data_IF_642515706116
#
_entry.id   IF_642515706116
#
_cell.length_a   1.000
_cell.length_b   1.000
_cell.length_c   1.000
_cell.angle_alpha   90.00
_cell.angle_beta   90.00
_cell.angle_gamma   90.00
#
_symmetry.space_group_name_H-M   'P 1'
#
loop_
_entity.id
_entity.type
_entity.pdbx_description
1 polymer ?
#
# COMPACT_ATOMS: atom_id res chain seq x y z
N UNK A 1 -1.56 5.08 -32.64
CA UNK A 1 -2.04 4.80 -34.38
C UNK A 1 -0.83 5.85 -34.57
N UNK A 2 0.13 5.24 -35.52
CA UNK A 2 1.40 6.12 -36.05
C UNK A 2 1.21 5.45 -37.33
N UNK A 3 1.49 7.16 -37.94
CA UNK A 3 1.70 6.62 -39.68
C UNK A 3 3.34 6.60 -40.18
N UNK A 4 3.89 5.85 -40.62
CA UNK A 4 4.85 5.16 -40.87
C UNK A 4 5.43 4.07 -41.07
N UNK A 5 6.79 3.10 -40.92
CA UNK A 5 7.04 1.92 -40.91
C UNK A 5 7.05 1.75 -39.32
N UNK A 6 6.31 0.49 -39.40
CA UNK A 6 5.61 0.34 -37.76
C UNK A 6 7.25 -0.13 -37.28
N UNK A 7 7.89 -0.98 -38.20
CA UNK A 7 9.09 -1.64 -37.42
C UNK A 7 10.29 -0.78 -36.61
N UNK A 8 10.33 0.41 -37.73
CA UNK A 8 11.26 1.53 -37.18
C UNK A 8 10.69 2.12 -36.20
N UNK A 9 9.91 1.98 -36.10
CA UNK A 9 9.25 3.26 -34.82
C UNK A 9 9.29 2.17 -33.48
N UNK A 10 8.56 0.74 -33.45
CA UNK A 10 9.28 -0.46 -32.63
C UNK A 10 10.43 -0.44 -31.65
N UNK A 11 11.40 -0.29 -33.18
CA UNK A 11 12.92 -0.56 -32.84
C UNK A 11 13.23 1.01 -32.07
N UNK A 12 13.23 1.96 -32.35
CA UNK A 12 13.62 2.94 -31.61
C UNK A 12 13.18 3.33 -30.63
N UNK A 13 11.84 3.15 -29.93
CA UNK A 13 11.22 2.86 -28.77
C UNK A 13 12.07 2.18 -27.29
N UNK A 14 12.20 0.82 -28.58
CA UNK A 14 13.10 -0.06 -27.80
C UNK A 14 14.77 0.23 -27.57
N UNK A 15 14.99 1.01 -28.61
CA UNK A 15 15.91 1.59 -28.64
C UNK A 15 16.32 2.55 -27.15
N UNK A 16 15.29 3.41 -27.34
CA UNK A 16 15.43 4.66 -26.47
C UNK A 16 15.41 3.82 -25.01
N UNK A 17 14.41 2.56 -24.61
CA UNK A 17 14.53 2.23 -23.08
C UNK A 17 15.91 1.47 -23.14
N UNK A 18 16.40 0.90 -23.88
CA UNK A 18 17.38 0.25 -23.66
C UNK A 18 18.76 1.28 -23.33
N UNK A 19 18.96 2.22 -24.15
CA UNK A 19 19.61 3.26 -24.09
C UNK A 19 19.70 3.90 -22.55
N UNK A 20 18.43 3.81 -22.14
CA UNK A 20 18.01 4.33 -20.60
C UNK A 20 18.50 3.43 -19.51
N UNK A 21 18.30 2.52 -19.52
CA UNK A 21 18.84 0.99 -18.48
C UNK A 21 20.16 1.26 -18.76
N UNK A 22 20.65 1.23 -19.96
CA UNK A 22 21.83 1.43 -19.93
C UNK A 22 22.69 2.38 -19.28
N UNK A 23 22.76 3.87 -19.64
CA UNK A 23 23.22 4.54 -19.11
C UNK A 23 22.56 4.54 -17.42
N UNK A 24 21.68 4.46 -16.68
CA UNK A 24 21.75 4.76 -15.28
C UNK A 24 22.61 3.49 -14.69
N UNK A 25 22.24 2.30 -15.53
CA UNK A 25 23.28 0.85 -15.06
C UNK A 25 24.85 1.18 -14.80
N UNK A 26 25.06 2.19 -15.92
CA UNK A 26 26.77 2.63 -16.30
C UNK A 26 27.04 3.35 -15.15
N UNK A 27 25.93 4.67 -14.76
CA UNK A 27 26.48 5.42 -13.84
C UNK A 27 26.46 4.79 -12.25
N UNK A 28 26.07 3.75 -12.27
CA UNK A 28 25.75 3.01 -10.50
C UNK A 28 26.94 2.20 -10.88
N UNK A 29 27.79 1.05 -11.67
CA UNK A 29 28.80 0.61 -12.02
C UNK A 29 29.79 1.08 -11.94
N UNK A 30 29.70 2.51 -12.45
CA UNK A 30 31.05 4.00 -12.36
C UNK A 30 31.33 3.92 -11.18
N UNK A 31 30.36 4.34 -10.06
CA UNK A 31 30.45 4.88 -9.10
C UNK A 31 30.59 4.03 -7.93
N UNK A 32 30.04 2.81 -8.19
CA UNK A 32 30.05 1.54 -7.08
C UNK A 32 31.93 0.60 -7.36
N UNK A 33 32.19 0.94 -8.90
CA UNK A 33 33.31 -0.06 -9.00
C UNK A 33 34.64 0.76 -8.15
N UNK A 34 34.52 2.32 -7.79
CA UNK A 34 35.32 3.14 -7.22
C UNK A 34 35.59 2.84 -6.62
N UNK A 35 34.60 2.47 -5.31
CA UNK A 35 34.56 1.76 -3.80
C UNK A 35 34.69 0.63 -3.62
N UNK A 36 34.05 -0.10 -4.44
CA UNK A 36 34.19 -1.79 -3.69
C UNK A 36 34.12 -2.14 -5.40
N UNK A 37 34.86 -4.12 -4.87
CA UNK A 37 35.23 -4.94 -6.40
C UNK A 37 33.80 -5.21 -7.19
N UNK A 38 33.78 -5.30 -8.32
CA UNK A 38 32.04 -5.47 -8.97
C UNK A 38 32.69 -5.97 -10.20
N UNK A 39 31.97 -7.23 -10.77
CA UNK A 39 32.33 -8.19 -11.63
C UNK A 39 31.08 -7.47 -12.96
N UNK A 40 31.93 -6.53 -13.18
CA UNK A 40 30.87 -5.72 -14.52
C UNK A 40 30.91 -6.49 -15.45
N UNK A 41 31.05 -7.25 -16.22
CA UNK A 41 30.98 -7.98 -17.38
C UNK A 41 29.56 -8.66 -16.90
N UNK A 42 29.76 -9.28 -16.20
CA UNK A 42 28.62 -10.27 -15.33
C UNK A 42 27.20 -9.36 -15.31
N UNK A 43 27.59 -8.00 -14.49
CA UNK A 43 26.54 -7.16 -14.01
C UNK A 43 26.16 -6.77 -15.66
N UNK A 44 26.29 -6.28 -16.70
CA UNK A 44 26.31 -5.87 -17.70
C UNK A 44 25.22 -6.93 -17.89
N UNK A 45 25.53 -8.40 -18.48
CA UNK A 45 24.92 -9.09 -18.64
C UNK A 45 23.67 -10.08 -18.59
N UNK A 46 23.63 -9.62 -16.59
CA UNK A 46 22.25 -9.53 -16.26
C UNK A 46 21.45 -8.47 -16.10
N UNK A 47 21.42 -7.19 -16.68
CA UNK A 47 20.90 -5.88 -17.07
C UNK A 47 20.00 -6.20 -18.66
N UNK A 48 21.51 -6.62 -19.41
CA UNK A 48 20.90 -7.07 -20.84
C UNK A 48 19.61 -8.13 -20.84
N UNK A 49 19.48 -8.67 -20.07
CA UNK A 49 18.63 -9.92 -20.19
C UNK A 49 17.40 -9.59 -18.69
N UNK A 50 17.45 -8.05 -18.33
CA UNK A 50 16.28 -7.31 -17.40
C UNK A 50 14.68 -7.33 -18.27
N UNK A 51 14.56 -7.20 -19.32
CA UNK A 51 13.57 -6.66 -19.90
C UNK A 51 13.27 -7.57 -21.37
N UNK A 52 12.04 -8.32 -21.06
CA UNK A 52 11.62 -8.99 -22.77
C UNK A 52 10.77 -8.33 -22.99
N UNK A 53 11.36 -7.76 -24.72
CA UNK A 53 10.07 -6.46 -25.05
C UNK A 53 9.32 -7.50 -25.79
N UNK A 54 8.12 -7.60 -26.20
CA UNK A 54 7.08 -8.03 -27.06
C UNK A 54 6.57 -6.75 -27.85
N UNK A 55 6.06 -6.29 -29.07
CA UNK A 55 5.50 -5.55 -29.80
C UNK A 55 5.02 -6.60 -30.81
N UNK A 56 4.00 -5.58 -31.44
CA UNK A 56 2.96 -6.01 -32.32
C UNK A 56 2.26 -4.64 -33.16
N UNK A 57 2.20 -4.15 -34.45
CA UNK A 57 1.40 -3.25 -35.53
C UNK A 57 0.82 -4.39 -36.08
N UNK A 58 -0.03 -3.55 -36.42
CA UNK A 58 -1.63 -4.29 -36.92
C UNK A 58 -1.76 -2.82 -37.69
N UNK A 59 -2.46 -2.96 -39.54
CA UNK A 59 -2.71 -1.98 -39.90
C UNK A 59 -4.35 -1.83 -39.73
N UNK A 60 -4.26 -0.50 -40.24
CA UNK A 60 -5.69 -0.33 -39.62
C UNK A 60 -6.43 0.38 -41.23
N UNK A 61 -7.57 -0.54 -41.51
CA UNK A 61 -8.23 -0.84 -42.81
C UNK A 61 -9.02 0.38 -42.82
N UNK A 62 -9.53 1.31 -44.08
CA UNK A 62 -10.59 2.30 -43.89
C UNK A 62 -11.69 1.60 -43.35
N UNK A 63 -12.37 2.62 -42.75
CA UNK A 63 -14.35 2.06 -42.43
C UNK A 63 -14.04 2.68 -41.05
N UNK A 64 -15.54 2.54 -40.84
CA UNK A 64 -16.22 3.14 -39.40
C UNK A 64 -15.58 2.17 -38.34
N UNK A 65 -15.35 0.88 -38.53
CA UNK A 65 -14.82 -0.54 -37.53
C UNK A 65 -13.67 -0.44 -37.92
N UNK A 66 -12.92 -0.21 -38.62
CA UNK A 66 -11.28 -0.91 -38.89
C UNK A 66 -10.87 -0.49 -37.85
N UNK A 67 -10.71 1.13 -37.22
CA UNK A 67 -9.60 0.88 -35.61
C UNK A 67 -10.65 -0.43 -34.81
N UNK A 68 -11.50 -0.60 -34.47
CA UNK A 68 -11.91 -1.28 -33.67
C UNK A 68 -11.51 -2.58 -33.87
N UNK A 69 -11.57 -3.65 -35.28
CA UNK A 69 -10.67 -4.56 -35.61
C UNK A 69 -9.69 -4.69 -35.57
N UNK A 70 -8.74 -3.76 -35.99
CA UNK A 70 -7.12 -3.84 -35.63
C UNK A 70 -6.88 -3.96 -34.57
N UNK A 71 -7.84 -2.73 -33.21
CA UNK A 71 -7.58 -2.78 -31.78
C UNK A 71 -7.74 -4.83 -31.60
N UNK A 72 -8.89 -5.61 -31.35
CA UNK A 72 -9.28 -6.60 -31.27
C UNK A 72 -7.81 -7.31 -31.95
N UNK A 73 -7.73 -7.28 -33.22
CA UNK A 73 -6.71 -7.97 -33.68
C UNK A 73 -5.06 -8.00 -33.14
N UNK A 74 -5.06 -7.04 -32.59
CA UNK A 74 -3.54 -6.60 -31.82
C UNK A 74 -3.68 -7.00 -30.51
N UNK A 75 -4.60 -7.12 -29.92
CA UNK A 75 -4.60 -7.44 -28.48
C UNK A 75 -4.59 -9.47 -28.48
N UNK A 76 -5.22 -9.87 -29.63
CA UNK A 76 -4.96 -11.41 -29.58
C UNK A 76 -3.69 -11.29 -30.04
N UNK A 77 -3.14 -11.03 -30.99
CA UNK A 77 -1.67 -11.14 -31.72
C UNK A 77 -0.40 -10.73 -30.33
N UNK A 78 -1.14 -9.71 -29.33
CA UNK A 78 0.11 -9.46 -28.70
C UNK A 78 -0.05 -10.72 -27.35
N UNK A 79 -1.06 -11.25 -27.00
CA UNK A 79 -1.30 -12.24 -26.09
C UNK A 79 -0.51 -13.86 -27.10
N UNK A 80 -1.35 -13.73 -27.67
CA UNK A 80 -0.13 -15.12 -28.94
C UNK A 80 1.18 -14.69 -28.74
N UNK A 81 1.84 -13.65 -28.95
CA UNK A 81 2.97 -12.99 -28.90
C UNK A 81 3.30 -13.43 -27.50
N UNK A 82 3.40 -13.15 -26.28
CA UNK A 82 3.59 -13.13 -24.81
C UNK A 82 3.58 -14.43 -24.76
N UNK A 83 2.93 -15.67 -25.24
CA UNK A 83 2.97 -16.94 -25.68
C UNK A 83 4.38 -17.71 -26.06
N UNK A 84 4.75 -16.96 -27.05
CA UNK A 84 5.76 -17.45 -27.73
C UNK A 84 7.05 -17.36 -26.88
N UNK A 85 7.94 -17.58 -26.21
CA UNK A 85 9.23 -17.51 -25.67
C UNK A 85 10.26 -17.78 -26.55
N UNK A 86 10.22 -16.73 -27.23
CA UNK A 86 11.82 -16.87 -28.43
C UNK A 86 13.01 -16.04 -27.73
N UNK A 87 12.89 -15.93 -26.67
CA UNK A 87 14.83 -15.10 -25.83
C UNK A 87 14.97 -16.12 -25.31
N UNK A 88 15.94 -16.46 -25.87
CA UNK A 88 17.01 -17.10 -25.15
C UNK A 88 16.80 -17.22 -23.32
N UNK A 89 16.64 -18.37 -22.47
CA UNK A 89 16.48 -18.49 -21.18
C UNK A 89 17.70 -18.28 -20.76
N UNK A 90 18.18 -16.84 -20.05
CA UNK A 90 19.46 -17.12 -19.29
C UNK A 90 19.92 -17.81 -18.52
N UNK A 91 20.77 -18.46 -18.78
CA UNK A 91 21.41 -19.59 -17.78
C UNK A 91 21.87 -18.64 -16.46
N UNK A 92 21.06 -18.77 -15.68
CA UNK A 92 21.69 -18.75 -14.06
C UNK A 92 22.25 -19.82 -13.66
N UNK A 93 23.06 -20.56 -14.02
CA UNK A 93 23.98 -22.24 -14.48
C UNK A 93 25.08 -22.54 -14.15
N UNK A 94 25.78 -21.36 -13.49
CA UNK A 94 26.88 -21.98 -12.72
C UNK A 94 26.67 -21.79 -11.18
N UNK A 95 27.57 -22.84 -10.01
CA UNK A 95 27.49 -23.05 -9.20
C UNK A 95 27.42 -21.81 -7.73
N UNK A 96 27.97 -20.93 -9.02
CA UNK A 96 28.35 -19.46 -8.13
C UNK A 96 27.13 -18.86 -6.78
N UNK A 97 27.76 -18.40 -6.07
CA UNK A 97 27.16 -17.82 -4.97
C UNK A 97 25.59 -17.22 -5.25
N UNK A 98 24.39 -16.99 -4.84
CA UNK A 98 23.58 -16.49 -5.51
C UNK A 98 23.03 -15.09 -4.98
N UNK A 99 22.57 -13.91 -5.35
CA UNK A 99 21.87 -12.92 -4.80
C UNK A 99 20.87 -12.92 -3.70
N UNK A 100 21.12 -12.18 -2.68
CA UNK A 100 20.67 -12.59 -1.59
C UNK A 100 18.62 -11.98 -1.61
N UNK A 101 18.88 -11.38 -2.73
CA UNK A 101 17.46 -10.79 -2.88
C UNK A 101 16.46 -11.12 -3.72
N UNK A 102 17.25 -12.07 -4.97
CA UNK A 102 16.24 -12.89 -6.01
C UNK A 102 16.27 -14.49 -5.65
N UNK A 103 17.79 -14.75 -5.27
CA UNK A 103 17.85 -16.42 -4.67
C UNK A 103 18.53 -17.04 -6.47
N UNK A 104 18.30 -16.13 -7.56
CA UNK A 104 18.67 -16.62 -9.04
C UNK A 104 19.73 -16.43 -9.75
N UNK A 105 20.31 -14.85 -9.50
CA UNK A 105 21.09 -14.76 -9.98
C UNK A 105 21.96 -14.72 -9.02
N UNK A 106 23.55 -14.49 -10.09
CA UNK A 106 24.85 -14.68 -9.59
C UNK A 106 25.08 -12.96 -9.03
N UNK A 107 25.66 -13.09 -7.51
CA UNK A 107 26.62 -11.95 -7.17
C UNK A 107 27.42 -11.39 -8.07
N UNK A 108 27.58 -10.08 -7.87
CA UNK A 108 28.54 -9.25 -8.73
C UNK A 108 29.10 -8.17 -8.21
N UNK A 109 28.43 -7.73 -6.97
CA UNK A 109 29.22 -7.17 -5.61
C UNK A 109 28.71 -7.54 -4.04
N UNK A 110 29.37 -6.92 -3.45
CA UNK A 110 29.16 -7.08 -2.26
C UNK A 110 29.08 -5.77 -1.34
N UNK A 111 28.35 -5.19 -0.70
CA UNK A 111 27.71 -4.14 -0.73
C UNK A 111 27.85 -4.37 1.43
N UNK A 112 28.52 -3.12 2.15
CA UNK A 112 28.31 -2.97 3.03
C UNK A 112 27.94 -2.04 3.72
N UNK A 113 26.49 -2.03 4.32
CA UNK A 113 26.45 -0.98 4.94
C UNK A 113 25.78 -1.54 6.31
N UNK A 114 25.83 -0.13 7.53
CA UNK A 114 24.95 -0.35 8.92
C UNK A 114 25.47 -1.64 9.48
N UNK A 115 26.76 -2.31 9.62
CA UNK A 115 27.31 -3.30 9.81
C UNK A 115 26.64 -4.62 9.49
N UNK A 116 25.93 -4.56 8.34
CA UNK A 116 25.37 -5.95 7.65
C UNK A 116 26.29 -5.69 6.16
N UNK A 117 26.41 -7.43 5.73
CA UNK A 117 27.05 -7.52 4.23
C UNK A 117 26.09 -8.25 3.47
N UNK A 118 25.91 -7.45 2.61
CA UNK A 118 24.91 -8.32 1.02
C UNK A 118 25.10 -8.35 -0.01
N UNK A 119 25.20 -9.42 -0.50
CA UNK A 119 25.54 -10.09 -1.84
C UNK A 119 24.33 -9.98 -2.88
N UNK A 120 25.09 -8.91 -3.69
CA UNK A 120 23.65 -8.49 -4.73
C UNK A 120 24.40 -8.91 -6.21
N UNK A 121 23.52 -9.04 -6.92
CA UNK A 121 23.26 -9.47 -8.74
C UNK A 121 23.31 -7.89 -8.66
N UNK A 122 23.49 -7.60 -10.14
CA UNK A 122 23.86 -6.46 -10.77
C UNK A 122 22.27 -5.67 -10.56
N UNK A 123 21.04 -6.44 -11.16
CA UNK A 123 19.69 -6.11 -10.92
C UNK A 123 19.48 -5.47 -9.26
N UNK A 124 19.88 -5.77 -8.50
CA UNK A 124 20.09 -5.56 -7.12
C UNK A 124 20.31 -4.83 -6.82
N UNK A 125 21.61 -4.96 -7.21
CA UNK A 125 22.77 -3.53 -7.20
C UNK A 125 22.23 -2.22 -7.86
N UNK A 126 21.68 -2.54 -8.65
CA UNK A 126 21.00 -1.31 -9.56
C UNK A 126 19.97 -0.72 -8.97
N UNK A 127 19.26 -1.09 -8.85
CA UNK A 127 17.69 -0.85 -7.60
C UNK A 127 18.14 -0.25 -6.74
N UNK A 128 19.38 -0.91 -5.52
CA UNK A 128 19.94 -0.79 -4.40
C UNK A 128 21.00 1.18 -4.66
N UNK A 129 21.11 0.99 -5.55
CA UNK A 129 22.64 2.30 -6.01
C UNK A 129 21.67 3.12 -7.08
N UNK A 130 20.81 2.73 -7.73
CA UNK A 130 19.80 3.83 -8.87
C UNK A 130 19.73 4.97 -8.28
N UNK A 131 19.42 5.81 -8.63
CA UNK A 131 19.26 7.51 -8.19
C UNK A 131 17.64 7.13 -8.24
N UNK A 132 16.77 7.33 -7.26
CA UNK A 132 15.37 7.81 -7.03
C UNK A 132 15.90 9.15 -7.51
N UNK A 133 14.82 9.52 -8.53
CA UNK A 133 13.96 11.11 -9.25
C UNK A 133 13.02 11.80 -7.88
N UNK A 134 13.20 11.38 -6.55
CA UNK A 134 12.34 12.12 -5.42
C UNK A 134 12.82 13.22 -5.30
N UNK A 135 12.44 14.04 -4.67
CA UNK A 135 12.61 15.78 -4.43
C UNK A 135 13.52 15.57 -3.48
N UNK A 136 13.92 14.25 -2.27
CA UNK A 136 15.22 14.23 -1.07
C UNK A 136 15.08 12.98 -1.78
N UNK A 137 15.43 12.11 -2.58
CA UNK A 137 16.08 11.29 -3.23
C UNK A 137 15.92 9.98 -1.84
N UNK A 138 14.80 9.55 -1.40
CA UNK A 138 14.67 8.87 0.17
C UNK A 138 13.34 7.89 -0.36
N UNK A 139 13.36 6.80 -0.48
CA UNK A 139 12.63 6.19 -0.07
C UNK A 139 12.30 5.52 1.42
N UNK A 140 11.10 5.72 2.13
CA UNK A 140 10.55 5.70 3.34
C UNK A 140 10.33 4.14 3.92
N UNK A 141 11.02 3.46 4.65
CA UNK A 141 10.79 2.12 5.00
C UNK A 141 10.18 2.08 5.80
N UNK A 142 9.40 0.60 5.86
CA UNK A 142 7.52 -0.06 6.33
C UNK A 142 7.81 0.64 8.15
N UNK A 143 9.04 0.83 8.37
CA UNK A 143 9.12 1.07 10.02
C UNK A 143 9.11 2.78 9.94
N UNK A 144 8.96 3.29 9.20
CA UNK A 144 8.83 5.21 8.93
C UNK A 144 7.62 5.17 8.52
N UNK A 145 6.77 4.52 8.19
CA UNK A 145 5.43 4.64 7.25
C UNK A 145 4.42 4.04 8.78
N UNK A 146 4.63 3.48 9.23
CA UNK A 146 4.52 2.65 10.94
C UNK A 146 4.27 3.82 11.60
N UNK A 147 5.15 4.35 11.64
CA UNK A 147 6.13 5.70 12.64
C UNK A 147 5.01 6.72 12.55
N UNK A 148 4.19 6.82 10.76
CA UNK A 148 4.02 8.12 10.69
C UNK A 148 2.75 9.02 11.77
N UNK A 149 2.14 8.09 12.39
CA UNK A 149 0.93 7.75 12.98
C UNK A 149 1.59 8.78 14.41
N UNK A 150 2.01 8.68 14.93
CA UNK A 150 2.63 9.07 16.47
C UNK A 150 3.90 10.18 16.01
N UNK A 151 4.31 10.54 14.53
CA UNK A 151 4.81 11.63 13.90
C UNK A 151 4.19 12.58 13.94
N UNK A 152 3.02 12.40 13.36
CA UNK A 152 1.95 13.55 13.11
C UNK A 152 0.97 14.20 13.70
N UNK A 153 1.06 12.99 15.06
CA UNK A 153 0.55 13.82 16.30
C UNK A 153 1.58 14.89 16.99
N UNK A 154 2.37 13.99 16.48
CA UNK A 154 3.38 14.75 17.61
C UNK A 154 3.84 16.74 17.36
N UNK A 155 4.21 16.27 15.72
CA UNK A 155 4.03 17.64 14.83
C UNK A 155 2.60 18.49 15.04
N UNK A 156 1.78 18.65 15.73
CA UNK A 156 0.43 19.06 16.20
C UNK A 156 0.55 19.52 17.47
N UNK A 157 1.66 18.97 18.29
CA UNK A 157 1.88 19.36 19.75
C UNK A 157 3.07 19.87 20.00
N UNK A 158 4.22 19.81 19.58
CA UNK A 158 5.39 20.24 19.71
C UNK A 158 6.17 20.57 18.31
N UNK A 159 7.04 21.21 19.31
CA UNK A 159 7.78 22.30 17.90
C UNK A 159 9.25 21.30 17.29
N UNK A 160 9.97 21.43 16.21
CA UNK A 160 10.97 21.18 15.90
C UNK A 160 12.08 20.93 16.70
N UNK A 161 12.22 22.29 17.62
CA UNK A 161 13.28 22.16 18.03
C UNK A 161 13.09 20.98 19.22
N UNK A 162 11.99 21.05 19.66
CA UNK A 162 11.55 19.78 21.14
C UNK A 162 11.76 18.81 20.82
N UNK A 163 11.87 18.36 19.14
CA UNK A 163 12.17 16.76 18.49
C UNK A 163 13.53 16.82 18.01
N UNK A 164 14.51 17.34 17.93
CA UNK A 164 16.01 17.52 18.04
C UNK A 164 16.35 17.25 19.42
N UNK A 165 15.97 18.12 20.24
CA UNK A 165 16.56 17.88 21.66
C UNK A 165 16.22 16.28 22.05
N UNK A 166 14.97 15.94 21.85
CA UNK A 166 14.74 14.50 22.37
C UNK A 166 15.80 13.42 21.24
N UNK A 167 15.99 13.60 19.91
CA UNK A 167 16.69 12.64 19.39
C UNK A 167 18.39 12.86 19.67
N UNK A 168 18.34 13.92 20.06
CA UNK A 168 19.73 13.97 20.62
C UNK A 168 20.05 13.38 22.10
N UNK A 169 18.85 13.66 22.71
CA UNK A 169 19.15 13.34 24.62
C UNK A 169 19.17 11.49 24.37
N UNK A 170 17.81 10.96 23.39
CA UNK A 170 18.33 9.61 23.13
C UNK A 170 19.49 9.03 22.65
N UNK A 171 20.38 9.58 21.84
CA UNK A 171 21.92 9.60 21.26
C UNK A 171 22.48 9.81 22.31
N UNK A 172 22.62 10.76 23.02
CA UNK A 172 23.55 10.30 24.08
C UNK A 172 23.35 9.27 25.12
N UNK A 173 23.10 8.82 25.18
CA UNK A 173 22.07 8.08 26.44
C UNK A 173 22.84 6.57 25.71
N UNK A 174 22.50 6.23 24.45
CA UNK A 174 22.94 4.83 23.77
C UNK A 174 23.98 4.35 23.17
N UNK A 175 24.81 5.81 22.83
CA UNK A 175 26.27 6.01 22.09
C UNK A 175 25.45 6.06 20.76
N UNK A 176 24.95 6.60 20.29
CA UNK A 176 24.25 7.30 18.60
C UNK A 176 25.28 8.19 18.04
N UNK A 177 26.07 7.71 17.10
CA UNK A 177 27.07 8.97 16.28
C UNK A 177 26.46 9.31 15.22
N UNK A 178 24.74 9.66 15.66
CA UNK A 178 24.09 10.35 14.96
C UNK A 178 24.66 11.83 14.18
N UNK A 179 25.41 12.04 13.19
CA UNK A 179 25.89 13.13 12.59
C UNK A 179 25.21 14.36 12.34
N UNK A 180 23.64 14.06 11.90
CA UNK A 180 22.33 14.93 12.30
C UNK A 180 21.12 13.95 12.25
N UNK A 181 20.32 14.30 13.72
CA UNK A 181 19.22 13.59 13.84
C UNK A 181 17.93 13.79 12.98
N UNK A 182 18.20 12.76 12.11
CA UNK A 182 16.74 12.70 11.42
C UNK A 182 15.68 12.30 11.66
N UNK A 183 14.50 12.41 11.66
CA UNK A 183 13.22 12.30 12.67
C UNK A 183 12.96 10.39 11.95
N UNK A 184 13.56 10.09 10.88
CA UNK A 184 13.29 8.95 10.29
C UNK A 184 14.69 7.72 10.73
N UNK A 185 16.01 8.79 11.70
CA UNK A 185 17.19 7.77 11.83
C UNK A 185 16.44 7.00 13.70
N UNK A 186 15.48 7.59 14.05
CA UNK A 186 15.18 6.99 15.63
C UNK A 186 14.50 6.01 15.33
N UNK A 187 13.68 6.07 14.58
CA UNK A 187 12.56 4.93 14.26
C UNK A 187 13.82 3.68 13.27
N UNK A 188 14.25 4.13 12.25
CA UNK A 188 14.67 2.96 11.50
C UNK A 188 16.10 2.23 12.86
N UNK A 189 16.60 2.98 13.84
CA UNK A 189 17.72 2.67 14.39
C UNK A 189 17.16 1.46 15.63
N UNK A 190 15.82 1.76 15.75
CA UNK A 190 14.84 0.87 16.73
C UNK A 190 14.08 -0.27 15.93
N UNK A 191 14.53 -0.78 14.84
CA UNK A 191 13.68 -1.81 14.28
C UNK A 191 12.66 -2.56 14.81
N UNK A 192 11.85 -1.80 15.02
CA UNK A 192 9.97 -2.41 15.42
C UNK A 192 9.86 -3.06 16.75
N UNK A 193 10.18 -4.26 16.22
CA UNK A 193 10.12 -5.30 17.61
C UNK A 193 11.26 -4.99 19.06
N UNK A 194 12.32 -4.08 18.69
CA UNK A 194 12.97 -3.96 19.46
C UNK A 194 13.12 -2.71 20.16
N UNK A 195 12.29 -1.74 19.40
CA UNK A 195 12.03 -0.91 20.50
C UNK A 195 10.60 -1.17 21.41
N UNK A 196 10.10 -2.09 21.64
CA UNK A 196 9.15 -2.09 22.73
C UNK A 196 10.02 -3.19 24.16
N UNK A 197 10.92 -4.13 23.42
CA UNK A 197 11.45 -5.01 24.28
C UNK A 197 13.05 -5.48 24.28
N UNK A 198 13.65 -4.33 24.11
CA UNK A 198 15.60 -4.86 23.50
C UNK A 198 15.81 -3.35 25.07
N UNK A 199 17.17 -4.51 25.31
CA UNK A 199 17.78 -2.73 26.66
C UNK A 199 18.32 -1.81 25.88
N UNK A 200 17.87 -0.97 26.14
CA UNK A 200 17.74 0.16 25.53
C UNK A 200 16.32 1.20 25.36
N UNK A 201 15.39 0.29 25.25
CA UNK A 201 14.12 0.81 24.66
C UNK A 201 13.32 1.45 25.46
N UNK A 202 13.57 0.76 26.97
CA UNK A 202 13.62 1.59 28.48
C UNK A 202 14.20 2.84 28.80
N UNK A 203 15.31 3.15 28.21
CA UNK A 203 15.66 4.49 28.17
C UNK A 203 15.07 5.81 27.27
N UNK A 204 14.62 5.26 25.68
CA UNK A 204 14.16 5.76 24.51
C UNK A 204 12.51 6.00 25.31
N UNK A 205 11.74 5.09 25.95
CA UNK A 205 10.34 5.36 26.92
C UNK A 205 10.73 6.49 27.92
N UNK A 206 12.09 6.48 28.99
CA UNK A 206 12.28 7.31 29.86
C UNK A 206 12.44 9.12 29.05
N UNK A 207 12.90 8.97 28.12
CA UNK A 207 13.29 10.10 26.92
C UNK A 207 12.39 10.62 26.27
N UNK A 208 11.06 9.89 26.11
CA UNK A 208 9.74 9.90 25.42
C UNK A 208 9.16 10.94 26.57
N UNK A 209 8.87 9.70 27.87
CA UNK A 209 8.32 10.38 29.03
C UNK A 209 8.81 11.62 29.74
N UNK A 210 10.00 12.16 29.81
CA UNK A 210 10.31 13.44 30.27
C UNK A 210 10.34 14.06 29.34
N UNK A 211 10.28 14.31 28.01
CA UNK A 211 9.85 15.42 27.16
C UNK A 211 8.57 15.93 26.93
N UNK A 212 7.70 15.40 27.53
CA UNK A 212 5.96 15.32 27.44
C UNK A 212 5.74 14.87 25.98
N UNK A 213 6.33 13.42 25.53
CA UNK A 213 5.26 13.19 24.28
C UNK A 213 4.04 12.60 24.54
N UNK A 214 3.03 12.36 24.38
CA UNK A 214 2.02 11.49 24.10
C UNK A 214 2.24 10.72 24.78
N UNK A 215 2.03 10.06 25.58
CA UNK A 215 2.84 8.71 26.36
C UNK A 215 2.05 7.37 25.81
N UNK A 216 1.57 7.26 24.53
CA UNK A 216 1.64 5.93 23.82
C UNK A 216 2.70 5.64 23.07
N UNK A 217 2.62 4.43 22.96
CA UNK A 217 3.44 3.49 21.93
C UNK A 217 3.01 3.51 20.50
N UNK A 218 3.95 3.94 19.37
CA UNK A 218 3.08 3.52 17.93
C UNK A 218 3.14 2.32 17.68
N UNK A 219 1.85 2.03 17.07
CA UNK A 219 1.28 0.70 16.62
C UNK A 219 2.57 0.16 15.41
N UNK A 220 2.97 -1.05 15.28
CA UNK A 220 3.67 -1.16 14.56
C UNK A 220 3.17 -1.83 13.50
N UNK A 221 1.80 -1.35 12.84
CA UNK A 221 1.22 -1.82 11.93
C UNK A 221 1.15 -0.17 10.85
N UNK A 222 1.21 -1.01 9.54
CA UNK A 222 1.07 0.11 8.51
C UNK A 222 0.28 -0.25 7.48
N UNK A 223 -0.22 0.47 6.27
CA UNK A 223 -1.25 -0.25 5.39
C UNK A 223 -0.45 -0.58 4.22
N UNK A 224 -0.65 -1.95 2.95
CA UNK A 224 -0.57 -1.83 2.21
C UNK A 224 -1.75 -1.82 0.93
N UNK A 225 -1.44 -0.31 -0.35
CA UNK A 225 -2.98 0.20 -0.83
C UNK A 225 -2.56 -0.94 -2.25
N UNK A 226 -3.45 -1.66 -2.44
CA UNK A 226 -3.24 -1.79 -4.01
C UNK A 226 -4.80 -1.44 -4.63
N UNK A 227 -4.77 -0.95 -5.51
CA UNK A 227 -6.33 -0.40 -6.41
C UNK A 227 -6.07 -0.96 -7.85
N UNK A 228 -6.95 -1.30 -8.46
CA UNK A 228 -6.73 -1.31 -9.55
C UNK A 228 -8.52 -1.12 -10.47
N UNK A 229 -8.32 -0.36 -11.66
CA UNK A 229 -9.62 -0.34 -12.64
C UNK A 229 -10.56 -1.42 -12.60
N UNK A 230 -12.21 -1.45 -12.70
CA UNK A 230 -12.89 -2.11 -12.52
C UNK A 230 -13.11 -2.20 -14.02
N UNK A 231 -13.24 -3.23 -14.93
CA UNK A 231 -14.16 -3.01 -16.64
C UNK A 231 -13.32 -2.29 -17.58
N UNK A 232 -12.40 -1.31 -17.03
CA UNK A 232 -11.57 -0.56 -18.11
C UNK A 232 -11.28 -1.00 -19.72
N UNK A 233 -11.18 -2.57 -19.64
CA UNK A 233 -11.43 -3.34 -21.15
C UNK A 233 -12.97 -3.28 -21.89
N UNK A 234 -13.59 -3.38 -21.01
CA UNK A 234 -15.07 -3.38 -21.10
C UNK A 234 -15.61 -1.58 -21.99
N UNK A 235 -15.22 -0.45 -21.48
CA UNK A 235 -15.36 0.91 -21.00
C UNK A 235 -14.96 1.00 -22.28
N UNK A 236 -13.11 0.95 -22.65
CA UNK A 236 -12.75 0.99 -23.95
C UNK A 236 -13.09 0.08 -25.09
N UNK A 237 -13.67 -0.66 -25.31
CA UNK A 237 -14.19 -1.68 -26.27
C UNK A 237 -15.31 -1.03 -27.35
N UNK A 238 -16.54 -0.05 -27.23
CA UNK A 238 -17.10 0.38 -28.04
C UNK A 238 -16.59 1.76 -28.91
N UNK A 239 -15.26 2.36 -28.10
CA UNK A 239 -14.57 3.70 -28.07
C UNK A 239 -13.85 3.42 -29.61
N UNK A 240 -14.51 4.87 -29.97
CA UNK A 240 -13.16 5.05 -31.47
C UNK A 240 -12.13 5.71 -31.43
N UNK A 241 -11.02 5.83 -31.86
CA UNK A 241 -10.02 6.52 -31.65
C UNK A 241 -9.77 7.61 -31.07
N UNK A 242 -10.50 8.75 -31.37
CA UNK A 242 -10.41 9.63 -30.60
C UNK A 242 -10.88 9.84 -29.31
N UNK A 243 -11.80 8.78 -29.03
CA UNK A 243 -12.19 9.20 -27.33
C UNK A 243 -11.36 7.69 -26.82
N UNK A 244 -10.90 6.82 -27.14
CA UNK A 244 -9.58 5.76 -27.05
C UNK A 244 -8.56 7.17 -26.51
N UNK A 245 -8.29 8.16 -27.35
CA UNK A 245 -7.08 8.79 -27.06
C UNK A 245 -7.39 9.75 -25.56
N UNK A 246 -8.88 10.39 -25.67
CA UNK A 246 -9.08 11.02 -23.94
C UNK A 246 -9.29 10.18 -22.99
N UNK A 247 -9.52 8.51 -23.72
CA UNK A 247 -9.06 7.86 -22.47
C UNK A 247 -8.15 7.58 -21.98
N UNK A 248 -6.88 7.22 -22.43
CA UNK A 248 -5.99 7.48 -22.50
C UNK A 248 -5.07 8.59 -21.86
N UNK A 249 -5.60 9.84 -21.72
CA UNK A 249 -5.72 10.87 -21.48
C UNK A 249 -5.78 10.78 -19.69
N UNK A 250 -7.11 10.73 -19.81
CA UNK A 250 -7.97 10.68 -18.61
C UNK A 250 -6.71 9.77 -17.70
N UNK A 251 -6.52 8.17 -17.48
CA UNK A 251 -5.56 7.35 -17.31
C UNK A 251 -4.68 8.09 -16.96
N UNK A 252 -3.97 8.72 -17.98
CA UNK A 252 -2.77 9.30 -17.50
C UNK A 252 -2.59 10.91 -16.60
N UNK A 253 -4.22 11.32 -16.68
CA UNK A 253 -4.42 12.46 -15.13
C UNK A 253 -4.53 11.59 -13.62
N UNK A 254 -5.03 10.87 -14.34
CA UNK A 254 -5.30 10.16 -12.27
C UNK A 254 -3.83 9.51 -12.50
N UNK A 255 -3.11 8.73 -12.75
CA UNK A 255 -1.61 8.72 -12.05
C UNK A 255 -0.95 9.43 -11.91
N UNK A 256 -0.63 10.65 -12.79
CA UNK A 256 -0.23 12.02 -12.24
C UNK A 256 -0.51 12.20 -10.89
N UNK A 257 -1.87 12.58 -10.69
CA UNK A 257 -2.52 13.16 -8.74
C UNK A 257 -1.98 11.74 -8.11
N UNK A 258 -2.09 10.70 -8.53
CA UNK A 258 -1.97 9.69 -7.33
C UNK A 258 -0.90 10.14 -6.17
N UNK A 259 0.25 10.69 -6.94
CA UNK A 259 1.29 10.66 -5.99
C UNK A 259 0.90 12.05 -4.80
N UNK A 260 0.53 12.68 -5.17
CA UNK A 260 -0.10 14.26 -4.40
C UNK A 260 -0.91 13.44 -3.31
N UNK A 261 -2.04 12.71 -3.69
CA UNK A 261 -2.65 11.80 -2.94
C UNK A 261 -1.96 11.24 -1.64
N UNK A 262 -1.24 9.99 -2.27
CA UNK A 262 -0.27 9.84 -1.23
C UNK A 262 0.66 10.34 -0.57
N UNK A 263 1.02 11.14 -0.94
CA UNK A 263 1.65 12.18 -0.01
C UNK A 263 1.55 13.30 0.66
N UNK A 264 0.35 13.52 0.39
CA UNK A 264 -0.55 14.39 1.57
C UNK A 264 -1.08 13.65 3.08
N UNK A 265 -1.09 11.97 2.47
CA UNK A 265 -1.54 11.01 3.35
C UNK A 265 -0.09 10.59 4.08
N UNK A 266 1.20 11.04 4.01
CA UNK A 266 2.27 10.67 4.64
C UNK A 266 2.67 9.30 4.20
N UNK A 267 2.45 9.14 2.76
CA UNK A 267 2.63 7.76 2.75
C UNK A 267 3.66 7.76 1.91
N UNK A 268 4.04 6.42 1.26
CA UNK A 268 5.46 6.30 0.18
C UNK A 268 4.44 6.10 -1.46
N UNK A 269 4.96 6.26 -2.12
CA UNK A 269 4.15 5.86 -3.72
C UNK A 269 4.83 4.92 -4.11
N UNK A 270 4.45 3.48 -4.10
CA UNK A 270 5.36 2.34 -4.85
C UNK A 270 5.13 2.77 -6.82
N UNK A 271 4.46 2.53 -7.06
CA UNK A 271 3.51 2.27 -8.70
C UNK A 271 2.56 2.95 -8.82
N UNK A 272 2.28 3.89 -9.52
CA UNK A 272 1.29 4.33 -10.37
C UNK A 272 1.56 4.24 -11.77
N UNK A 273 0.47 3.42 -12.45
CA UNK A 273 0.31 3.61 -14.24
C UNK A 273 -0.80 3.11 -14.49
N UNK A 274 -1.35 4.47 -15.34
CA UNK A 274 -2.80 3.73 -15.52
C UNK A 274 -3.73 3.88 -14.76
N UNK A 275 -4.21 3.06 -14.69
CA UNK A 275 -5.48 2.53 -13.67
C UNK A 275 -4.95 1.78 -12.28
N UNK A 276 -3.41 1.40 -12.22
CA UNK A 276 -3.29 0.81 -11.16
C UNK A 276 -2.06 1.43 -10.37
N UNK A 277 -2.21 0.99 -8.29
CA UNK A 277 -1.84 2.22 -7.74
C UNK A 277 -1.48 1.02 -7.34
N UNK A 278 -0.10 1.00 -6.11
CA UNK A 278 0.19 0.31 -5.02
C UNK A 278 0.99 1.73 -4.01
N UNK A 279 0.81 1.59 -3.07
CA UNK A 279 1.02 2.64 -2.43
C UNK A 279 1.63 2.02 -0.27
N UNK A 280 2.37 2.68 0.29
CA UNK A 280 2.48 2.66 1.94
C UNK A 280 1.76 3.60 2.29
N UNK A 281 1.10 3.20 3.31
CA UNK A 281 0.45 4.37 3.59
C UNK A 281 0.46 4.13 5.68
N UNK A 282 0.60 4.99 6.28
CA UNK A 282 0.15 5.18 7.67
C UNK A 282 -1.08 4.76 8.04
N UNK A 283 -1.52 4.25 9.09
CA UNK A 283 -2.83 3.69 9.40
C UNK A 283 -4.15 4.73 9.40
N UNK A 284 -3.29 5.95 10.20
CA UNK A 284 -4.34 7.03 10.50
C UNK A 284 -4.93 7.31 9.01
N UNK A 285 -4.64 7.72 7.79
CA UNK A 285 -4.82 8.09 7.08
C UNK A 285 -5.13 7.13 5.46
N UNK A 286 -4.76 5.80 5.95
CA UNK A 286 -5.30 4.92 4.95
C UNK A 286 -6.35 4.79 4.11
N UNK A 287 -7.64 4.72 5.25
CA UNK A 287 -8.80 4.76 4.52
C UNK A 287 -8.87 6.14 3.98
N UNK A 288 -8.74 6.92 4.61
CA UNK A 288 -8.99 8.33 3.62
C UNK A 288 -8.64 8.34 2.00
N UNK A 289 -6.72 7.74 2.57
CA UNK A 289 -6.44 7.96 1.15
C UNK A 289 -7.02 7.69 0.31
N UNK A 290 -7.02 5.90 0.40
CA UNK A 290 -7.96 4.47 -0.74
C UNK A 290 -9.74 5.41 -1.13
N UNK A 291 -10.39 6.52 -0.26
CA UNK A 291 -11.49 6.62 -0.84
C UNK A 291 -10.82 8.12 -1.71
N UNK A 292 -10.04 8.81 -1.66
CA UNK A 292 -9.51 9.97 -2.48
C UNK A 292 -9.33 9.15 -3.81
N UNK A 293 -8.61 8.18 -3.57
CA UNK A 293 -8.08 6.95 -4.94
C UNK A 293 -9.45 7.22 -5.86
N UNK A 294 -10.39 6.67 -5.26
CA UNK A 294 -11.65 6.08 -5.65
C UNK A 294 -12.57 7.41 -6.22
N UNK A 295 -12.77 8.25 -5.89
CA UNK A 295 -13.57 9.29 -6.37
C UNK A 295 -12.60 10.46 -7.49
N UNK A 296 -11.43 10.34 -7.14
CA UNK A 296 -10.62 11.14 -8.11
C UNK A 296 -11.02 10.05 -9.54
N UNK A 297 -10.51 8.97 -9.43
CA UNK A 297 -10.58 7.93 -10.64
C UNK A 297 -12.54 8.04 -11.06
N UNK A 298 -13.54 7.94 -10.59
CA UNK A 298 -14.81 8.48 -10.73
C UNK A 298 -15.27 9.75 -11.42
N UNK A 299 -14.26 10.70 -10.55
CA UNK A 299 -14.77 12.02 -10.90
C UNK A 299 -13.56 12.03 -12.51
N UNK A 300 -12.67 11.05 -12.50
CA UNK A 300 -11.86 11.36 -13.83
C UNK A 300 -12.47 11.03 -15.29
N UNK A 301 -12.95 9.70 -14.58
CA UNK A 301 -13.81 8.96 -15.57
C UNK A 301 -15.42 9.61 -16.24
N UNK A 302 -15.75 10.28 -15.09
CA UNK A 302 -17.01 10.66 -14.90
C UNK A 302 -17.60 12.32 -16.11
N UNK A 303 -16.10 12.44 -16.22
CA UNK A 303 -16.01 13.59 -17.34
C UNK A 303 -15.96 13.26 -18.85
N UNK A 304 -15.77 11.72 -19.29
CA UNK A 304 -16.02 11.44 -20.43
C UNK A 304 -17.49 10.71 -21.02
N UNK A 305 -18.25 11.27 -20.24
CA UNK A 305 -19.02 10.47 -20.83
C UNK A 305 -19.93 9.25 -21.36
N UNK A 306 -19.15 8.35 -20.94
CA UNK A 306 -19.20 7.00 -21.07
C UNK A 306 -20.64 6.25 -20.61
N UNK A 307 -20.48 5.36 -21.42
CA UNK A 307 -22.08 4.39 -21.30
C UNK A 307 -22.13 4.03 -20.18
N UNK A 308 -20.40 2.92 -20.10
CA UNK A 308 -20.33 2.23 -18.42
C UNK A 308 -19.03 2.91 -18.44
N UNK A 309 -18.73 3.90 -17.68
CA UNK A 309 -17.63 4.33 -16.81
C UNK A 309 -17.19 3.16 -15.85
N UNK A 310 -15.92 3.30 -16.17
CA UNK A 310 -14.93 2.38 -15.11
C UNK A 310 -15.08 2.66 -13.37
N UNK A 311 -15.13 1.76 -12.75
CA UNK A 311 -14.93 1.83 -11.05
C UNK A 311 -13.68 1.83 -11.13
N UNK A 312 -13.00 2.37 -9.45
CA UNK A 312 -12.04 1.63 -8.77
C UNK A 312 -12.42 0.63 -7.40
N UNK A 313 -11.84 -0.31 -7.91
CA UNK A 313 -11.58 -1.53 -6.21
C UNK A 313 -10.13 -1.05 -6.26
N UNK A 314 -10.45 -1.28 -4.27
CA UNK A 314 -9.13 -1.32 -3.67
C UNK A 314 -8.76 -2.46 -2.17
N UNK A 315 -7.92 -2.94 -2.42
CA UNK A 315 -7.18 -3.48 -1.34
C UNK A 315 -6.44 -3.04 -0.32
N UNK A 316 -6.54 -2.67 0.96
CA UNK A 316 -6.03 -2.40 2.04
C UNK A 316 -5.24 -3.76 2.91
N UNK A 317 -3.93 -4.04 3.04
CA UNK A 317 -3.48 -4.84 4.24
C UNK A 317 -3.01 -4.28 4.89
N UNK A 318 -3.45 -4.60 6.56
CA UNK A 318 -3.25 -4.10 7.29
C UNK A 318 -1.87 -4.44 8.45
N UNK A 319 -0.80 -4.11 8.22
CA UNK A 319 0.40 -5.50 8.40
C UNK A 319 1.35 -5.03 9.58
N UNK A 320 2.10 -5.66 9.91
CA UNK A 320 3.12 -5.15 10.93
C UNK A 320 4.28 -4.88 10.07
N UNK A 321 5.10 -3.86 10.27
CA UNK A 321 5.92 -3.29 9.76
C UNK A 321 7.00 -4.25 9.42
N UNK A 322 7.61 -5.63 10.21
CA UNK A 322 8.45 -6.54 10.27
C UNK A 322 8.10 -7.94 9.42
N UNK A 323 6.81 -7.53 8.92
CA UNK A 323 6.21 -8.38 7.55
C UNK A 323 6.52 -8.19 6.72
N UNK A 324 7.74 -9.81 6.03
CA UNK A 324 8.00 -9.70 5.15
C UNK A 324 7.39 -9.00 3.40
N UNK A 325 8.28 -8.03 2.89
CA UNK A 325 7.21 -6.92 1.97
C UNK A 325 6.60 -7.99 1.01
N UNK A 326 7.54 -9.36 0.46
CA UNK A 326 6.64 -9.65 -0.48
C UNK A 326 5.28 -10.41 -0.38
N UNK A 327 5.28 -10.84 1.54
CA UNK A 327 3.95 -11.80 2.05
C UNK A 327 3.00 -10.24 2.18
N UNK A 328 3.30 -9.42 2.81
CA UNK A 328 2.32 -7.47 3.09
C UNK A 328 1.60 -7.73 1.71
N UNK A 329 2.89 -7.59 0.57
CA UNK A 329 1.92 -7.17 -0.91
C UNK A 329 1.17 -8.32 -1.40
N UNK A 330 1.41 -9.70 -1.33
CA UNK A 330 0.38 -10.54 -1.90
C UNK A 330 -1.06 -10.43 -0.69
N UNK A 331 -0.93 -9.97 0.25
CA UNK A 331 -1.75 -9.94 1.38
C UNK A 331 -2.57 -8.55 0.38
N UNK A 332 -2.36 -7.36 0.07
CA UNK A 332 -2.94 -6.75 -0.33
C UNK A 332 -3.55 -6.93 -1.82
N UNK A 333 -2.84 -7.59 -2.27
CA UNK A 333 -3.23 -7.98 -3.72
C UNK A 333 -4.67 -9.16 -3.32
N UNK A 334 -4.33 -9.73 -2.32
CA UNK A 334 -5.60 -10.51 -2.08
C UNK A 334 -6.55 -10.24 -1.51
N UNK A 335 -6.86 -8.68 -0.67
CA UNK A 335 -7.80 -8.22 -0.94
C UNK A 335 -8.42 -7.31 -2.07
N UNK A 336 -7.38 -6.75 -2.76
CA UNK A 336 -8.11 -6.01 -4.26
C UNK A 336 -8.57 -7.31 -4.97
N UNK A 337 -8.33 -8.35 -5.00
CA UNK A 337 -9.31 -9.40 -5.79
C UNK A 337 -10.25 -9.60 -5.23
N UNK A 338 -10.05 -9.49 -3.58
CA UNK A 338 -11.56 -9.62 -2.80
C UNK A 338 -12.69 -9.06 -2.97
N UNK A 339 -11.95 -7.69 -3.33
CA UNK A 339 -13.19 -6.20 -3.79
C UNK A 339 -13.91 -6.66 -4.53
N UNK A 340 -12.63 -7.22 -5.92
CA UNK A 340 -13.35 -7.38 -7.40
C UNK A 340 -14.41 -8.50 -7.15
N UNK A 341 -14.61 -9.65 -6.39
CA UNK A 341 -15.52 -10.02 -5.72
C UNK A 341 -17.01 -9.52 -5.58
N UNK A 342 -16.77 -8.69 -4.81
CA UNK A 342 -18.28 -8.49 -4.59
C UNK A 342 -18.77 -7.75 -5.50
N UNK A 343 -20.10 -8.08 -5.80
CA UNK A 343 -21.27 -7.78 -6.73
C UNK A 343 -20.91 -6.61 -7.41
N UNK A 344 -20.83 -6.48 -8.49
CA UNK A 344 -20.40 -5.04 -9.09
C UNK A 344 -19.56 -4.50 -8.83
N UNK A 345 -18.75 -4.96 -8.21
CA UNK A 345 -16.74 -4.46 -8.19
C UNK A 345 -17.18 -3.26 -7.36
N UNK A 346 -16.29 -2.10 -8.08
CA UNK A 346 -16.53 -0.71 -7.11
C UNK A 346 -16.47 -0.89 -5.38
N UNK A 347 -15.50 -1.37 -4.94
CA UNK A 347 -15.55 -1.88 -3.76
C UNK A 347 -14.12 -1.75 -2.99
N UNK A 348 -14.14 -1.98 -1.88
CA UNK A 348 -12.84 -1.80 -0.99
C UNK A 348 -12.96 -3.35 0.06
N UNK A 349 -11.33 -3.93 0.36
CA UNK A 349 -11.69 -4.85 0.83
C UNK A 349 -10.59 -4.67 2.07
N UNK A 350 -9.96 -5.02 2.96
CA UNK A 350 -9.33 -5.19 4.08
C UNK A 350 -9.20 -6.58 4.85
N UNK A 351 -7.94 -6.76 4.74
CA UNK A 351 -7.01 -7.88 5.02
C UNK A 351 -6.06 -7.43 6.85
N UNK A 352 -6.64 -7.54 7.61
CA UNK A 352 -5.95 -7.39 9.01
C UNK A 352 -5.05 -8.19 9.22
N UNK A 353 -3.56 -8.43 9.34
CA UNK A 353 -2.78 -9.45 9.64
C UNK A 353 -2.61 -9.31 10.81
N UNK A 354 -2.62 -10.42 11.63
CA UNK A 354 -2.59 -10.27 13.11
C UNK A 354 -1.12 -11.16 13.17
N UNK A 355 0.21 -11.23 14.11
CA UNK A 355 1.38 -12.04 14.47
C UNK A 355 0.79 -13.17 15.13
N UNK A 356 -0.52 -13.82 15.30
CA UNK A 356 -0.99 -14.94 15.79
C UNK A 356 -2.35 -15.04 15.17
N UNK A 357 -2.91 -16.25 14.83
CA UNK A 357 -4.10 -15.79 14.29
C UNK A 357 -4.41 -15.98 12.72
N UNK A 358 -5.60 -16.53 12.82
CA UNK A 358 -5.91 -15.68 11.33
C UNK A 358 -6.25 -14.31 10.98
N UNK A 359 -6.05 -14.09 9.94
CA UNK A 359 -6.11 -12.83 9.78
C UNK A 359 -8.08 -12.57 9.53
N UNK A 360 -8.12 -11.30 9.88
CA UNK A 360 -9.60 -10.36 9.44
C UNK A 360 -9.70 -10.07 8.21
N UNK A 361 -10.24 -10.47 7.57
CA UNK A 361 -10.75 -10.03 6.25
C UNK A 361 -12.79 -9.07 6.02
N UNK A 362 -12.44 -8.00 5.78
CA UNK A 362 -13.56 -7.99 5.43
C UNK A 362 -13.69 -7.00 3.99
N UNK A 363 -14.80 -6.47 3.73
CA UNK A 363 -15.17 -5.82 2.02
C UNK A 363 -16.64 -5.36 2.09
N UNK A 364 -16.74 -4.53 1.36
CA UNK A 364 -17.95 -3.78 0.81
C UNK A 364 -17.42 -3.29 -0.28
N UNK A 365 -19.15 -2.00 -0.78
CA UNK A 365 -19.51 -1.22 -1.62
C UNK A 365 -18.19 -0.07 -0.80
N UNK A 366 -17.78 0.68 -2.09
CA UNK A 366 -17.58 2.34 -1.49
C UNK A 366 -18.95 2.80 -1.58
N UNK A 367 -19.13 3.75 -0.58
CA UNK A 367 -19.97 4.59 -0.14
C UNK A 367 -20.75 3.90 1.09
N UNK A 368 -21.07 2.93 1.37
CA UNK A 368 -21.71 2.03 2.16
C UNK A 368 -21.18 1.35 2.91
N UNK A 369 -19.78 0.56 3.18
CA UNK A 369 -18.81 -0.14 3.77
C UNK A 369 -17.67 0.76 4.10
N UNK A 370 -17.21 1.61 3.87
CA UNK A 370 -16.28 2.55 4.34
C UNK A 370 -16.90 3.99 5.09
N UNK A 371 -18.26 3.82 4.97
CA UNK A 371 -19.07 4.98 5.57
C UNK A 371 -19.10 4.27 6.91
N UNK A 372 -19.76 3.04 6.96
CA UNK A 372 -20.27 2.23 7.79
C UNK A 372 -18.87 2.29 8.88
N UNK A 373 -17.63 1.56 8.59
CA UNK A 373 -16.41 1.56 9.10
C UNK A 373 -16.04 2.75 9.53
N UNK A 374 -15.99 4.03 9.00
CA UNK A 374 -15.66 5.26 9.33
C UNK A 374 -16.33 6.01 10.83
N UNK A 375 -17.89 5.44 10.44
CA UNK A 375 -19.05 5.44 11.96
C UNK A 375 -18.06 4.80 13.46
N UNK A 376 -17.95 2.98 12.64
CA UNK A 376 -16.89 2.50 13.56
C UNK A 376 -15.80 3.03 14.79
N UNK A 377 -15.04 3.63 13.27
CA UNK A 377 -13.68 4.11 13.84
C UNK A 377 -13.28 5.28 14.60
N UNK A 378 -14.88 6.47 14.48
CA UNK A 378 -15.38 7.30 15.43
C UNK A 378 -15.53 7.26 16.73
N UNK A 379 -16.89 6.21 16.61
CA UNK A 379 -17.32 5.50 18.06
C UNK A 379 -15.89 4.74 18.80
N UNK A 380 -15.43 4.52 18.14
CA UNK A 380 -14.10 3.10 19.04
C UNK A 380 -12.91 4.82 19.59
N UNK A 381 -12.95 5.89 18.91
CA UNK A 381 -11.63 7.01 18.95
C UNK A 381 -12.33 7.78 20.10
N UNK A 382 -14.07 8.13 19.89
CA UNK A 382 -14.48 8.52 21.52
C UNK A 382 -14.80 7.73 22.72
N UNK A 383 -13.66 6.79 22.60
CA UNK A 383 -14.38 5.32 23.47
C UNK A 383 -15.45 5.08 23.44
N UNK A 384 -16.65 5.62 23.16
CA UNK A 384 -17.91 5.03 23.15
C UNK A 384 -18.39 3.33 22.96
N UNK A 385 -17.06 3.11 22.44
CA UNK A 385 -17.19 1.41 21.98
C UNK A 385 -16.23 0.94 22.93
N UNK A 386 -17.30 -0.37 23.84
CA UNK A 386 -16.41 -1.34 24.94
C UNK A 386 -15.04 -1.78 23.73
N UNK A 387 -13.98 -1.93 24.49
CA UNK A 387 -13.47 -3.11 23.77
C UNK A 387 -13.20 -4.21 23.68
N UNK A 388 -14.54 -4.92 24.54
CA UNK A 388 -14.68 -5.94 24.39
C UNK A 388 -16.15 -6.47 23.38
N UNK A 389 -16.41 -5.39 23.13
CA UNK A 389 -17.91 -5.73 22.34
C UNK A 389 -17.58 -6.30 20.72
N UNK A 390 -16.86 -6.12 20.18
CA UNK A 390 -15.90 -6.82 18.97
C UNK A 390 -15.84 -7.77 18.84
N UNK A 391 -15.08 -8.74 19.88
CA UNK A 391 -15.06 -10.41 20.28
C UNK A 391 -16.17 -10.57 21.05
N UNK A 392 -17.10 -10.28 21.59
CA UNK A 392 -18.32 -10.70 22.19
C UNK A 392 -18.90 -10.80 20.87
N UNK A 393 -19.12 -9.90 19.96
CA UNK A 393 -20.47 -10.14 18.59
C UNK A 393 -19.71 -11.46 17.56
N UNK A 394 -17.69 -11.13 17.94
CA UNK A 394 -17.51 -12.45 17.47
C UNK A 394 -17.75 -14.04 17.93
N UNK A 395 -17.43 -13.86 19.55
CA UNK A 395 -18.14 -15.22 19.83
C UNK A 395 -19.30 -15.69 19.48
N UNK A 396 -20.45 -14.58 19.39
CA UNK A 396 -21.93 -14.70 19.59
C UNK A 396 -22.03 -15.54 17.86
N UNK A 397 -21.36 -14.47 17.17
CA UNK A 397 -21.40 -15.11 15.55
C UNK A 397 -21.07 -16.54 15.57
N UNK A 398 -19.66 -17.07 16.08
CA UNK A 398 -18.61 -18.06 16.26
C UNK A 398 -19.62 -19.30 16.80
N UNK A 399 -20.27 -19.03 18.09
CA UNK A 399 -20.53 -20.00 19.01
C UNK A 399 -22.65 -20.18 18.95
N UNK A 400 -23.07 -18.74 17.95
CA UNK A 400 -24.54 -19.43 17.94
C UNK A 400 -24.85 -18.67 16.15
N UNK A 401 -24.08 -18.67 15.87
CA UNK A 401 -24.13 -18.37 14.20
C UNK A 401 -25.24 -19.39 13.45
N UNK A 402 -25.60 -20.14 13.81
CA UNK A 402 -26.70 -21.02 13.74
C UNK A 402 -28.36 -20.88 13.75
N UNK A 403 -28.64 -19.62 14.56
CA UNK A 403 -29.59 -19.03 15.01
C UNK A 403 -30.12 -18.52 13.65
N UNK A 404 -31.29 -18.31 13.68
CA UNK A 404 -31.88 -16.97 12.49
C UNK A 404 -31.65 -15.83 12.93
N UNK A 405 -31.50 -15.08 11.71
CA UNK A 405 -30.11 -13.29 11.77
C UNK A 405 -31.04 -12.41 12.48
N UNK A 406 -32.60 -12.55 12.78
CA UNK A 406 -33.16 -11.83 13.87
C UNK A 406 -32.85 -12.01 15.54
N UNK A 407 -32.53 -13.42 15.38
CA UNK A 407 -32.32 -13.81 17.28
C UNK A 407 -30.76 -13.34 17.33
N UNK A 408 -29.93 -13.45 16.35
CA UNK A 408 -28.30 -13.29 16.78
C UNK A 408 -28.10 -11.40 16.70
N UNK A 409 -29.38 -10.89 16.13
CA UNK A 409 -29.12 -9.40 16.22
C UNK A 409 -29.93 -8.78 17.57
N UNK A 410 -30.95 -9.53 18.38
CA UNK A 410 -31.45 -9.33 19.00
C UNK A 410 -30.01 -9.76 20.52
N UNK A 411 -29.83 -10.67 19.92
CA UNK A 411 -28.07 -10.68 21.53
C UNK A 411 -27.31 -10.10 21.37
N UNK A 412 -26.88 -9.37 19.74
CA UNK A 412 -26.05 -8.36 20.01
C UNK A 412 -26.73 -6.86 20.07
N UNK A 413 -28.12 -6.43 19.93
CA UNK A 413 -28.37 -6.07 20.71
C UNK A 413 -28.37 -5.83 22.37
N UNK A 414 -28.93 -6.91 22.80
CA UNK A 414 -28.45 -7.17 24.04
C UNK A 414 -26.61 -6.90 25.25
N UNK A 415 -25.87 -7.50 24.10
CA UNK A 415 -24.92 -7.24 23.91
C UNK A 415 -24.55 -5.60 24.39
N UNK A 416 -24.83 -4.97 23.30
CA UNK A 416 -24.45 -3.49 23.24
C UNK A 416 -25.05 -2.81 24.34
N UNK A 417 -26.62 -3.36 24.70
CA UNK A 417 -26.96 -2.58 26.13
C UNK A 417 -26.57 -2.91 27.06
N UNK A 418 -25.92 -3.91 27.73
CA UNK A 418 -25.40 -4.34 29.02
C UNK A 418 -23.92 -3.40 29.11
N UNK A 419 -22.96 -3.33 27.70
CA UNK A 419 -21.88 -2.59 27.54
C UNK A 419 -22.37 -1.15 28.45
N UNK A 420 -23.05 -0.82 27.63
CA UNK A 420 -23.95 0.60 27.89
C UNK A 420 -23.74 1.06 29.24
N UNK A 421 -24.73 0.27 29.66
CA UNK A 421 -24.93 0.61 31.77
C UNK A 421 -23.67 0.39 32.35
N UNK A 422 -22.95 -0.07 32.15
CA UNK A 422 -21.28 -1.09 32.71
C UNK A 422 -20.63 0.31 32.52
N UNK A 423 -20.34 1.33 31.96
CA UNK A 423 -19.16 2.22 31.13
C UNK A 423 -20.03 3.78 31.52
N UNK A 424 -19.20 4.63 31.72
CA UNK A 424 -19.37 5.96 32.14
C UNK A 424 -20.37 6.86 31.21
N UNK A 425 -20.56 7.46 31.81
CA UNK A 425 -22.18 8.81 31.52
C UNK A 425 -22.05 8.90 29.89
N UNK A 426 -21.08 8.88 29.20
CA UNK A 426 -20.98 8.44 27.81
C UNK A 426 -21.77 8.18 26.14
N UNK A 427 -21.70 7.31 27.43
CA UNK A 427 -21.93 5.91 26.00
C UNK A 427 -23.61 6.21 26.19
N UNK A 428 -24.03 6.66 27.11
CA UNK A 428 -25.72 7.16 27.18
C UNK A 428 -26.02 8.25 26.27
N UNK A 429 -25.51 9.16 25.32
CA UNK A 429 -25.68 9.92 24.50
C UNK A 429 -26.79 8.79 23.27
N UNK A 430 -27.74 8.94 23.32
CA UNK A 430 -28.67 8.19 22.44
C UNK A 430 -27.83 8.03 20.64
N UNK A 431 -27.21 9.22 20.49
CA UNK A 431 -26.88 9.24 18.76
C UNK A 431 -25.80 8.30 18.79
N UNK A 432 -25.19 7.76 19.64
CA UNK A 432 -23.64 6.72 19.21
C UNK A 432 -24.20 5.51 19.35
N UNK A 433 -25.42 4.67 20.56
CA UNK A 433 -26.32 3.54 20.12
C UNK A 433 -27.21 3.26 18.81
N UNK A 434 -28.08 4.85 18.74
CA UNK A 434 -28.77 4.32 17.21
C UNK A 434 -27.94 4.02 16.24
N UNK A 435 -26.27 4.63 15.47
CA UNK A 435 -25.85 4.50 14.56
C UNK A 435 -25.47 3.12 14.64
N UNK A 436 -25.00 2.12 15.77
CA UNK A 436 -24.44 0.61 15.77
C UNK A 436 -25.60 -0.27 15.56
N UNK A 437 -26.60 0.78 16.30
CA UNK A 437 -28.27 -0.43 16.00
C UNK A 437 -28.67 -0.01 14.99
N UNK A 438 -28.71 0.91 13.94
CA UNK A 438 -28.65 1.28 12.24
C UNK A 438 -27.90 -0.22 11.77
N UNK A 439 -26.63 0.19 12.00
CA UNK A 439 -25.68 -1.03 11.01
C UNK A 439 -26.34 -1.98 11.56
N UNK A 440 -27.13 -2.51 12.00
CA UNK A 440 -27.40 -4.54 12.69
C UNK A 440 -28.45 -4.41 11.88
N UNK A 441 -28.88 -3.30 10.90
CA UNK A 441 -30.03 -3.65 10.47
C UNK A 441 -30.09 -3.79 9.04
N UNK A 442 -28.95 -3.34 8.44
CA UNK A 442 -28.04 -3.51 7.07
C UNK A 442 -27.85 -4.53 6.56
N UNK A 443 -28.82 -5.39 7.21
CA UNK A 443 -28.63 -6.93 6.48
C UNK A 443 -27.05 -7.68 6.50
N UNK A 444 -26.23 -6.68 6.87
CA UNK A 444 -24.87 -7.14 7.33
C UNK A 444 -24.57 -8.30 8.20
N UNK A 445 -24.00 -9.39 8.04
CA UNK A 445 -23.65 -10.89 8.90
C UNK A 445 -23.27 -10.07 10.34
N UNK A 446 -23.39 -10.70 11.36
CA UNK A 446 -22.57 -9.88 12.65
C UNK A 446 -21.78 -10.49 12.74
N UNK A 447 -20.75 -11.59 11.78
CA UNK A 447 -19.58 -11.61 11.48
C UNK A 447 -18.94 -10.58 11.45
N UNK A 448 -19.27 -10.28 10.31
CA UNK A 448 -18.80 -9.16 9.35
C UNK A 448 -18.27 -7.65 10.03
N UNK A 449 -19.76 -7.30 10.77
CA UNK A 449 -20.07 -6.41 11.67
C UNK A 449 -19.09 -6.04 12.78
N UNK A 450 -18.57 -7.67 13.71
CA UNK A 450 -17.30 -7.74 14.34
C UNK A 450 -16.20 -7.18 14.20
N UNK A 451 -16.09 -7.97 13.27
CA UNK A 451 -15.14 -7.54 12.21
C UNK A 451 -14.49 -6.36 11.65
N UNK A 452 -15.41 -5.69 10.84
CA UNK A 452 -15.85 -4.35 10.76
C UNK A 452 -15.01 -3.94 12.04
N UNK A 453 -15.69 -3.64 13.53
CA UNK A 453 -15.10 -3.56 14.65
C UNK A 453 -13.70 -3.35 15.27
N UNK A 454 -13.57 -4.80 14.82
CA UNK A 454 -12.06 -5.35 15.19
C UNK A 454 -11.25 -4.10 14.44
N UNK A 455 -11.06 -4.09 13.33
CA UNK A 455 -10.53 -3.51 12.18
C UNK A 455 -10.77 -1.96 12.54
N UNK A 456 -11.85 -1.24 12.50
CA UNK A 456 -11.75 0.03 13.28
C UNK A 456 -10.80 0.33 14.37
N UNK A 457 -11.19 -0.57 15.28
CA UNK A 457 -10.71 0.01 16.67
C UNK A 457 -9.24 0.02 16.70
N UNK A 458 -8.40 -0.53 15.22
CA UNK A 458 -6.84 -0.60 15.00
C UNK A 458 -6.90 1.14 14.21
N UNK A 459 -7.71 1.47 13.56
CA UNK A 459 -7.56 3.00 12.86
C UNK A 459 -7.87 4.06 13.72
N UNK A 460 -8.55 4.00 14.68
CA UNK A 460 -9.02 4.59 16.14
C UNK A 460 -7.72 4.63 16.45
N UNK A 461 -7.24 4.03 17.14
CA UNK A 461 -6.34 3.73 17.45
C UNK A 461 -5.05 4.79 16.81
N UNK A 462 -4.34 4.64 15.47
CA UNK A 462 -4.19 4.71 14.62
C UNK A 462 -4.42 6.82 14.86
N UNK A 463 -5.82 7.01 14.33
CA UNK A 463 -5.73 8.25 14.25
C UNK A 463 -5.90 9.39 15.35
N UNK A 464 -5.69 8.86 17.42
CA UNK A 464 -5.71 9.37 18.33
C UNK A 464 -3.91 9.83 18.39
N UNK A 465 -3.05 8.42 18.10
CA UNK A 465 -1.75 8.92 18.08
C UNK A 465 -1.60 9.85 17.21
N UNK A 466 -2.07 10.30 15.62
CA UNK A 466 -1.90 11.04 14.65
C UNK A 466 -2.58 12.59 15.16
N UNK A 467 -3.20 12.42 16.43
CA UNK A 467 -3.95 13.89 16.92
C UNK A 467 -3.18 13.86 18.63
N UNK A 468 -1.84 13.37 18.75
CA UNK A 468 -1.62 13.78 19.57
C UNK A 468 -1.88 13.21 21.32
N UNK A 469 -3.49 12.28 20.93
CA UNK A 469 -4.12 11.79 22.05
C UNK A 469 -2.90 10.47 22.98
N UNK A 470 -3.20 10.22 24.05
CA UNK A 470 -2.79 9.05 24.84
C UNK A 470 -4.16 7.53 23.99
N UNK A 471 -3.43 6.79 23.51
CA UNK A 471 -4.08 5.39 23.34
C UNK A 471 -4.33 4.59 24.51
N UNK A 472 -5.63 4.56 25.15
CA UNK A 472 -6.08 3.32 26.18
C UNK A 472 -5.45 2.22 26.27
#
# INVERSE_FOLDING_TARGET
VVEGEPQTLLQSVRGVVWQELQRLSEEVWTQFGRESALETAKARAQIADLLEWQSIAVPIEDGDDGFQKARILAEQLLAARKNLRDFAPVSWGDQSEKSVLDGNREVVATVREHAKTEKLCGVALLKRKGKIDAEDGRFFSTSHIAAQDVLAGWEKHHDAALFADFVRDCGRQNSWTLQTPRRDSVFDHYDGEHLFDEPGAGDFWKAWTKNDFPGARPLPYYAILVADGDDIGEAIAPLDWARCTDFSRALSQFSTQVEGIVREARGELIYAGGDDVTALLPLHSALGAAKQLHDLFGETFGELNLEKPPTLSAGLALVHHQTPLSQALQMARNAETRAKKVDGKDALAIIQAKRGGAPIEIAGKWGDFDGRLNDFIELAGDGDLASGLAYEWRDLALNVGGLPPEALRALARQSLQRKAQGTSSKFRKTETASKVFEHLETGVSLENLANELVVASLFAGAKKLAQGEKTL
#
